data_IF_517716020639
#
_entry.id   IF_517716020639
#
_cell.length_a   1.000
_cell.length_b   1.000
_cell.length_c   1.000
_cell.angle_alpha   90.00
_cell.angle_beta   90.00
_cell.angle_gamma   90.00
#
_symmetry.space_group_name_H-M   'P 1'
#
loop_
_entity.id
_entity.type
_entity.pdbx_description
1 polymer ?
#
# COMPACT_ATOMS: atom_id res chain seq x y z
N UNK A 1 -8.98 -29.66 16.94
CA UNK A 1 -7.55 -30.26 15.80
C UNK A 1 -7.16 -28.83 14.98
N UNK A 2 -6.09 -28.20 15.56
CA UNK A 2 -5.43 -27.41 14.72
C UNK A 2 -5.25 -27.53 13.61
N UNK A 3 -5.84 -27.00 12.32
CA UNK A 3 -5.36 -27.24 11.22
C UNK A 3 -4.12 -26.29 10.74
N UNK A 4 -3.05 -27.59 10.56
CA UNK A 4 -1.83 -27.16 10.24
C UNK A 4 -1.07 -27.26 8.52
N UNK A 5 -0.79 -26.16 8.23
CA UNK A 5 -0.59 -25.53 6.67
C UNK A 5 1.27 -26.39 6.47
N UNK A 6 0.92 -27.53 5.73
CA UNK A 6 2.21 -28.22 5.44
C UNK A 6 2.36 -27.54 4.07
N UNK A 7 3.33 -27.16 3.45
CA UNK A 7 3.62 -26.77 1.86
C UNK A 7 4.55 -27.67 1.51
N UNK A 8 4.46 -28.67 0.79
CA UNK A 8 5.06 -29.40 -0.23
C UNK A 8 5.63 -28.64 -1.31
N UNK A 9 7.06 -28.11 -1.37
CA UNK A 9 7.14 -27.57 -2.78
C UNK A 9 7.78 -28.70 -3.26
N UNK A 10 6.71 -28.83 -4.46
CA UNK A 10 7.19 -29.54 -6.06
C UNK A 10 7.60 -28.56 -6.98
N UNK A 11 8.81 -28.33 -7.74
CA UNK A 11 8.54 -27.53 -8.88
C UNK A 11 8.00 -27.58 -9.99
N UNK A 12 7.07 -26.59 -10.14
CA UNK A 12 5.69 -26.61 -10.82
C UNK A 12 4.09 -25.92 -10.39
N UNK A 13 3.84 -25.64 -11.16
CA UNK A 13 2.53 -24.17 -10.29
C UNK A 13 2.54 -24.04 -9.40
N UNK A 14 2.27 -22.91 -9.48
CA UNK A 14 1.48 -22.28 -7.78
C UNK A 14 0.07 -22.69 -7.55
N UNK A 15 0.56 -23.30 -6.74
CA UNK A 15 -0.73 -23.97 -5.56
C UNK A 15 -1.38 -23.12 -4.46
N UNK A 16 -1.88 -22.30 -4.64
CA UNK A 16 -2.66 -21.71 -3.23
C UNK A 16 -3.10 -22.65 -2.14
N UNK A 17 -2.64 -22.42 -1.57
CA UNK A 17 -3.20 -23.49 -0.41
C UNK A 17 -3.91 -22.87 0.58
N UNK A 18 -5.43 -23.19 0.83
CA UNK A 18 -6.42 -22.67 1.56
C UNK A 18 -6.49 -23.87 2.77
N UNK A 19 -6.98 -23.30 3.92
CA UNK A 19 -7.02 -23.68 5.24
C UNK A 19 -8.41 -22.36 5.79
N UNK A 20 -9.28 -23.12 6.17
CA UNK A 20 -10.78 -22.88 7.09
C UNK A 20 -11.08 -23.22 7.99
N UNK A 21 -11.51 -22.02 9.32
CA UNK A 21 -12.42 -22.28 10.28
C UNK A 21 -12.86 -21.48 11.05
N UNK A 22 -13.97 -21.50 11.62
CA UNK A 22 -14.71 -20.54 12.43
C UNK A 22 -14.84 -19.38 11.86
N UNK A 23 -15.33 -19.13 10.06
CA UNK A 23 -15.78 -18.06 9.67
C UNK A 23 -14.65 -17.45 9.22
N UNK A 24 -13.59 -17.62 9.23
CA UNK A 24 -11.90 -17.27 8.18
C UNK A 24 -11.53 -18.48 7.35
N UNK A 25 -10.59 -17.99 6.51
CA UNK A 25 -9.98 -18.57 5.67
C UNK A 25 -8.80 -18.37 5.61
N UNK A 26 -7.32 -18.64 5.25
CA UNK A 26 -6.04 -18.36 4.76
C UNK A 26 -5.97 -18.88 3.77
N UNK A 27 -5.74 -18.55 2.51
CA UNK A 27 -5.29 -18.62 1.29
C UNK A 27 -3.87 -18.09 0.95
N UNK A 28 -2.51 -19.23 0.97
CA UNK A 28 -1.07 -19.04 0.89
C UNK A 28 -1.14 -19.08 -0.26
N UNK A 29 -0.93 -18.12 -1.47
CA UNK A 29 -0.45 -17.81 -2.56
C UNK A 29 0.89 -18.55 -3.06
N UNK A 30 1.54 -18.27 -1.78
CA UNK A 30 3.07 -18.39 -2.04
C UNK A 30 4.04 -17.25 -3.07
N UNK A 31 5.32 -17.97 -3.39
CA UNK A 31 5.88 -17.02 -4.64
C UNK A 31 5.00 -17.19 -5.92
N UNK A 32 4.72 -15.88 -6.65
CA UNK A 32 4.08 -16.23 -7.85
C UNK A 32 4.38 -16.87 -8.94
N UNK A 33 5.64 -17.07 -9.07
CA UNK A 33 6.36 -17.68 -10.33
C UNK A 33 6.68 -17.08 -11.03
N UNK A 34 7.50 -16.07 -10.84
CA UNK A 34 8.24 -14.89 -11.62
C UNK A 34 9.62 -15.72 -11.79
N UNK A 35 10.35 -14.79 -12.99
CA UNK A 35 11.43 -14.83 -12.73
C UNK A 35 12.36 -15.47 -11.54
N UNK A 36 13.24 -16.66 -11.01
CA UNK A 36 13.97 -16.84 -10.21
C UNK A 36 15.29 -15.53 -9.93
N UNK A 37 15.49 -14.94 -10.53
CA UNK A 37 16.50 -13.86 -11.08
C UNK A 37 16.12 -12.29 -10.22
N UNK A 38 14.74 -12.69 -9.97
CA UNK A 38 14.31 -11.26 -9.93
C UNK A 38 13.49 -11.18 -8.61
N UNK A 39 13.76 -9.89 -8.22
CA UNK A 39 12.93 -9.25 -6.83
C UNK A 39 11.63 -9.06 -7.55
N UNK A 40 10.40 -8.93 -6.45
CA UNK A 40 8.95 -8.24 -7.10
C UNK A 40 8.55 -8.04 -6.15
N UNK A 41 7.80 -6.81 -5.97
CA UNK A 41 6.58 -6.80 -5.19
C UNK A 41 5.34 -6.54 -5.35
N UNK A 42 4.19 -6.84 -4.78
CA UNK A 42 3.37 -6.71 -4.92
C UNK A 42 2.59 -4.94 -4.57
N UNK A 43 1.86 -4.22 -5.54
CA UNK A 43 1.58 -2.81 -5.33
C UNK A 43 0.26 -2.85 -4.99
N UNK A 44 -0.79 -3.66 -5.36
CA UNK A 44 -2.53 -3.97 -5.33
C UNK A 44 -2.74 -5.03 -5.80
N UNK A 45 -4.22 -5.39 -5.42
CA UNK A 45 -4.81 -6.62 -5.82
C UNK A 45 -6.26 -6.10 -6.12
N UNK A 46 -6.86 -6.47 -6.92
CA UNK A 46 -8.14 -6.39 -7.29
C UNK A 46 -9.24 -6.50 -6.36
N UNK A 47 -10.18 -5.99 -6.55
CA UNK A 47 -11.75 -6.37 -5.14
C UNK A 47 -12.06 -7.63 -5.09
N UNK A 48 -11.92 -8.62 -5.77
CA UNK A 48 -12.03 -9.61 -5.93
C UNK A 48 -11.02 -10.76 -5.48
N UNK A 49 -9.76 -10.16 -5.42
CA UNK A 49 -8.35 -10.86 -4.62
C UNK A 49 -8.02 -11.55 -5.38
N UNK A 50 -8.19 -11.48 -6.85
CA UNK A 50 -7.66 -12.55 -7.55
C UNK A 50 -6.59 -12.18 -8.74
N UNK A 51 -6.68 -10.83 -8.63
CA UNK A 51 -5.62 -10.04 -9.78
C UNK A 51 -4.52 -9.85 -8.49
N UNK A 52 -3.14 -9.78 -9.00
CA UNK A 52 -2.09 -9.20 -8.35
C UNK A 52 -1.32 -8.17 -9.45
N UNK A 53 -1.35 -7.01 -8.80
CA UNK A 53 -0.07 -6.33 -10.01
C UNK A 53 1.15 -5.90 -8.83
N UNK A 54 2.60 -5.47 -9.98
CA UNK A 54 3.35 -5.12 -9.08
C UNK A 54 4.19 -4.53 -10.10
N UNK A 55 5.54 -4.60 -9.27
CA UNK A 55 6.67 -4.29 -9.78
C UNK A 55 8.08 -5.40 -9.91
N UNK A 56 8.49 -5.79 -10.94
CA UNK A 56 9.74 -6.47 -10.80
C UNK A 56 10.76 -6.08 -10.90
N UNK A 57 12.40 -6.33 -10.50
CA UNK A 57 14.10 -5.82 -11.22
C UNK A 57 14.60 -7.01 -10.88
N UNK A 58 15.56 -7.21 -11.77
CA UNK A 58 16.60 -8.16 -11.69
C UNK A 58 17.80 -7.22 -11.41
N UNK A 59 18.85 -8.36 -10.26
CA UNK A 59 20.04 -7.81 -9.86
C UNK A 59 21.03 -7.33 -11.17
N UNK A 60 20.95 -7.88 -12.47
CA UNK A 60 21.57 -7.65 -13.67
C UNK A 60 21.31 -6.15 -13.98
N UNK A 61 20.07 -5.42 -13.70
CA UNK A 61 19.74 -4.36 -14.45
C UNK A 61 19.33 -3.81 -12.97
N UNK A 62 20.15 -3.48 -12.14
CA UNK A 62 19.74 -2.33 -10.91
C UNK A 62 19.07 -1.25 -11.12
N UNK A 63 17.83 -0.68 -10.42
CA UNK A 63 16.99 0.77 -11.28
C UNK A 63 16.10 0.42 -12.24
N UNK A 64 15.90 -0.82 -13.21
CA UNK A 64 15.05 -1.01 -14.13
C UNK A 64 13.97 -1.97 -13.51
N UNK A 65 12.63 -1.23 -13.42
CA UNK A 65 11.81 -2.03 -12.94
C UNK A 65 10.47 -2.44 -13.97
N UNK A 66 9.77 -3.04 -14.02
CA UNK A 66 9.32 -4.08 -14.94
C UNK A 66 7.59 -4.13 -14.37
N UNK A 67 6.74 -3.83 -14.61
CA UNK A 67 5.29 -4.08 -14.43
C UNK A 67 4.68 -5.44 -14.41
N UNK A 68 4.10 -6.17 -13.74
CA UNK A 68 3.41 -7.19 -13.96
C UNK A 68 2.30 -7.46 -13.44
N UNK A 69 1.41 -8.37 -13.71
CA UNK A 69 0.47 -9.24 -13.36
C UNK A 69 0.50 -10.35 -13.13
N UNK A 70 -0.65 -10.95 -11.86
CA UNK A 70 -0.22 -12.24 -11.42
C UNK A 70 -2.07 -12.66 -11.44
N UNK A 71 -2.48 -14.28 -11.88
CA UNK A 71 -3.39 -14.22 -11.48
C UNK A 71 -3.39 -16.11 -10.96
N UNK A 72 -4.48 -16.69 -10.37
CA UNK A 72 -4.52 -18.44 -10.15
C UNK A 72 -4.67 -18.81 -12.19
N UNK A 73 -5.20 -17.97 -12.90
CA UNK A 73 -5.48 -18.45 -14.35
C UNK A 73 -4.92 -18.47 -15.29
N UNK A 74 -3.76 -17.22 -15.36
CA UNK A 74 -3.07 -17.02 -15.99
C UNK A 74 -1.32 -17.48 -15.73
N UNK A 75 -1.04 -17.04 -14.45
CA UNK A 75 0.14 -17.18 -13.85
C UNK A 75 0.69 -15.99 -13.79
N UNK A 76 2.31 -15.90 -13.82
CA UNK A 76 2.49 -14.47 -13.83
C UNK A 76 2.65 -13.93 -14.65
N UNK A 77 2.52 -12.86 -15.54
CA UNK A 77 2.46 -11.68 -16.61
C UNK A 77 3.01 -10.53 -16.53
N UNK A 78 4.10 -10.50 -17.25
CA UNK A 78 4.29 -9.16 -17.79
C UNK A 78 3.58 -8.34 -18.30
N UNK A 79 3.81 -6.97 -18.22
CA UNK A 79 2.78 -6.06 -19.25
C UNK A 79 3.25 -5.51 -20.26
N UNK A 80 2.51 -5.16 -21.17
CA UNK A 80 2.95 -4.35 -22.42
C UNK A 80 3.48 -3.61 -22.24
N UNK A 81 4.71 -3.46 -22.51
CA UNK A 81 5.68 -2.10 -22.78
C UNK A 81 6.24 -1.71 -24.32
N UNK A 82 6.60 -0.85 -24.67
CA UNK A 82 7.27 -0.59 -25.75
C UNK A 82 8.45 -0.86 -25.84
N UNK A 83 9.07 -1.14 -27.07
CA UNK A 83 10.66 -1.86 -26.74
C UNK A 83 11.52 -0.98 -26.53
N UNK A 84 11.57 0.54 -26.39
CA UNK A 84 12.33 1.50 -25.92
C UNK A 84 12.43 1.78 -24.01
N UNK A 85 11.38 0.76 -23.50
CA UNK A 85 11.31 1.00 -22.41
C UNK A 85 11.85 0.96 -21.67
N UNK A 86 12.43 1.79 -20.56
CA UNK A 86 13.39 1.85 -19.41
C UNK A 86 13.04 1.04 -18.27
N UNK A 87 12.02 1.93 -17.73
CA UNK A 87 10.73 0.95 -16.89
C UNK A 87 9.29 1.18 -16.64
N UNK A 88 9.07 0.04 -16.12
CA UNK A 88 7.27 0.19 -16.02
C UNK A 88 7.21 -0.34 -14.74
N UNK A 89 5.97 0.72 -14.37
CA UNK A 89 5.14 0.18 -12.86
C UNK A 89 3.87 -0.03 -12.83
N UNK A 90 3.11 -0.53 -12.38
CA UNK A 90 1.76 -1.04 -12.26
C UNK A 90 1.19 -0.58 -10.83
N UNK A 91 0.26 0.43 -10.51
CA UNK A 91 -0.06 1.16 -9.16
C UNK A 91 -1.19 1.04 -8.64
N UNK A 92 -2.10 0.59 -9.53
CA UNK A 92 -3.45 0.42 -9.62
C UNK A 92 -3.93 -0.53 -10.19
N UNK A 93 -5.36 -1.09 -9.98
CA UNK A 93 -5.84 -2.26 -10.59
C UNK A 93 -7.75 -2.08 -10.54
N UNK A 94 -8.29 -1.98 -11.43
CA UNK A 94 -9.68 -2.62 -11.24
C UNK A 94 -10.71 -3.62 -10.53
N UNK A 95 -11.78 -3.55 -10.44
CA UNK A 95 -11.85 -4.61 -9.23
C UNK A 95 -11.83 -5.55 -9.81
N UNK A 96 -12.34 -6.07 -10.98
CA UNK A 96 -12.75 -7.07 -11.87
C UNK A 96 -10.95 -7.39 -12.37
N UNK A 97 -10.13 -6.68 -11.77
CA UNK A 97 -8.48 -6.96 -12.35
C UNK A 97 -8.54 -6.55 -14.07
N UNK A 98 -9.40 -6.66 -14.50
CA UNK A 98 -8.82 -6.63 -16.15
C UNK A 98 -8.14 -4.94 -16.28
N UNK A 99 -8.37 -4.39 -15.82
CA UNK A 99 -7.56 -2.74 -15.96
C UNK A 99 -6.88 -2.19 -14.94
N UNK A 100 -5.26 -1.95 -15.08
CA UNK A 100 -4.35 -1.77 -14.93
C UNK A 100 -4.14 -0.19 -15.30
N UNK A 101 -3.70 0.38 -14.31
CA UNK A 101 -3.24 1.99 -14.08
C UNK A 101 -1.20 1.78 -13.91
N UNK A 102 -0.73 2.85 -14.62
CA UNK A 102 0.60 2.63 -13.73
C UNK A 102 1.21 4.18 -14.58
N UNK A 103 2.65 3.92 -14.76
CA UNK A 103 3.30 4.74 -15.46
C UNK A 103 4.93 3.51 -16.27
N UNK A 104 4.86 4.17 -17.66
CA UNK A 104 6.05 3.63 -18.41
C UNK A 104 6.87 4.57 -18.53
N UNK A 105 8.13 5.05 -18.59
CA UNK A 105 9.64 5.46 -18.53
C UNK A 105 9.99 5.00 -20.00
N UNK A 106 10.22 5.75 -20.73
CA UNK A 106 11.08 4.84 -21.77
C UNK A 106 12.53 6.68 -22.30
N UNK A 107 13.32 6.04 -22.81
CA UNK A 107 14.43 6.46 -23.44
C UNK A 107 14.09 7.24 -24.44
N UNK A 108 14.52 8.79 -25.05
CA UNK A 108 14.25 9.48 -25.85
C UNK A 108 14.96 9.29 -26.91
N UNK A 109 14.82 9.23 -27.88
CA UNK A 109 15.49 8.67 -29.28
C UNK A 109 16.91 9.58 -29.23
N UNK A 110 17.19 10.60 -28.86
CA UNK A 110 18.09 11.54 -29.16
C UNK A 110 18.80 12.37 -28.08
N UNK A 111 18.19 11.51 -26.48
CA UNK A 111 18.95 12.26 -25.61
C UNK A 111 18.92 10.73 -24.11
N UNK A 112 19.88 11.02 -23.24
CA UNK A 112 19.41 10.46 -22.01
C UNK A 112 18.50 10.85 -21.41
N UNK A 113 17.88 11.39 -21.27
CA UNK A 113 16.36 11.80 -20.73
C UNK A 113 15.61 10.58 -20.58
N UNK A 114 14.98 10.35 -19.68
CA UNK A 114 13.26 9.75 -19.65
C UNK A 114 12.44 10.59 -19.57
N UNK A 115 11.39 10.08 -20.52
CA UNK A 115 10.16 10.49 -20.88
C UNK A 115 9.11 9.70 -19.96
N UNK A 116 8.37 9.39 -18.63
CA UNK A 116 7.52 9.10 -18.30
C UNK A 116 6.16 9.45 -18.41
N UNK A 117 5.11 8.01 -19.08
CA UNK A 117 3.96 8.34 -19.29
C UNK A 117 2.72 7.72 -18.20
N UNK A 118 2.11 8.54 -17.84
CA UNK A 118 0.86 7.93 -17.16
C UNK A 118 0.22 6.29 -18.32
N UNK A 119 0.27 5.61 -17.82
CA UNK A 119 -0.91 4.46 -19.02
C UNK A 119 -2.05 3.55 -18.17
N UNK A 120 -2.78 3.22 -18.93
CA UNK A 120 -3.33 1.72 -18.33
C UNK A 120 -3.20 0.91 -19.48
N UNK A 121 -3.62 -0.52 -18.88
CA UNK A 121 -3.41 -1.66 -19.73
C UNK A 121 -4.99 -2.35 -19.38
N UNK A 122 -5.58 -2.20 -20.29
CA UNK A 122 -6.93 -2.21 -20.28
C UNK A 122 -7.43 -3.64 -20.77
N UNK A 123 -6.62 -4.95 -20.64
CA UNK A 123 -6.73 -6.46 -20.45
C UNK A 123 -6.50 -7.12 -21.96
N UNK A 124 -6.74 -6.38 -22.68
CA UNK A 124 -6.07 -6.70 -24.51
C UNK A 124 -4.83 -6.91 -24.73
N UNK A 125 -3.98 -6.73 -24.26
CA UNK A 125 -2.54 -6.70 -24.29
C UNK A 125 -1.85 -5.67 -24.82
N UNK A 126 -2.45 -4.56 -24.77
CA UNK A 126 -2.32 -3.08 -25.09
C UNK A 126 -2.21 -2.26 -24.37
N UNK A 127 -1.46 -1.28 -24.52
CA UNK A 127 -1.26 -0.02 -23.73
C UNK A 127 -1.52 1.22 -23.83
N UNK A 128 -1.93 2.11 -23.16
CA UNK A 128 -2.71 2.89 -23.92
C UNK A 128 -2.10 4.31 -22.60
N UNK A 129 -1.59 4.92 -23.40
CA UNK A 129 -1.49 6.36 -22.44
C UNK A 129 -2.39 7.34 -22.34
N UNK A 130 -2.63 7.94 -21.43
CA UNK A 130 -3.68 8.75 -20.79
C UNK A 130 -3.44 10.34 -20.72
N UNK A 131 -1.99 10.75 -20.76
CA UNK A 131 -1.89 11.69 -20.80
C UNK A 131 -1.27 12.56 -22.12
N UNK A 132 -2.03 13.26 -22.90
CA UNK A 132 -0.95 13.75 -24.10
C UNK A 132 0.38 14.19 -23.92
N UNK A 133 0.65 14.27 -24.75
CA UNK A 133 2.43 14.40 -25.13
C UNK A 133 2.45 16.17 -25.01
N UNK A 134 1.02 17.10 -25.24
CA UNK A 134 1.29 18.27 -25.72
C UNK A 134 0.43 18.69 -24.51
N UNK A 135 -0.04 18.24 -23.92
CA UNK A 135 -0.61 18.53 -22.27
C UNK A 135 1.00 18.52 -20.92
N UNK A 136 1.97 17.16 -21.43
CA UNK A 136 2.82 17.68 -20.29
C UNK A 136 4.01 16.50 -20.13
N UNK A 137 4.53 16.42 -19.15
CA UNK A 137 5.88 14.78 -19.41
C UNK A 137 5.73 14.76 -18.12
N UNK A 138 6.88 13.30 -17.58
CA UNK A 138 6.56 12.87 -16.20
C UNK A 138 5.23 12.55 -15.65
N UNK A 139 4.49 11.68 -16.29
CA UNK A 139 3.13 11.26 -15.85
C UNK A 139 3.31 9.72 -15.76
N UNK A 140 2.33 10.02 -14.42
CA UNK A 140 1.98 8.63 -13.92
C UNK A 140 0.18 8.59 -13.18
N UNK A 141 -0.15 7.40 -13.39
CA UNK A 141 -1.09 7.21 -12.13
C UNK A 141 -0.49 6.59 -11.00
N UNK A 142 -1.92 7.10 -10.39
CA UNK A 142 -1.85 7.19 -8.97
C UNK A 142 -2.87 5.96 -8.32
N UNK A 143 -3.95 6.19 -9.09
CA UNK A 143 -5.12 5.76 -8.40
C UNK A 143 -6.57 5.33 -9.58
N UNK A 144 -7.20 4.51 -9.24
CA UNK A 144 -8.40 3.97 -10.25
C UNK A 144 -9.58 3.88 -9.57
N UNK A 145 -10.49 4.04 -9.96
CA UNK A 145 -12.01 3.42 -9.59
C UNK A 145 -11.83 2.25 -10.00
N UNK A 146 -13.25 1.40 -8.60
CA UNK A 146 -13.34 -0.11 -8.94
C UNK A 146 -13.94 -0.44 -10.55
N UNK A 147 -14.43 0.35 -12.03
CA UNK A 147 -14.29 -0.15 -12.87
C UNK A 147 -13.40 0.33 -13.79
N UNK A 148 -12.10 1.11 -13.11
CA UNK A 148 -11.33 1.03 -14.05
C UNK A 148 -11.39 2.46 -15.26
N UNK A 149 -12.22 2.98 -15.28
CA UNK A 149 -12.60 4.03 -15.90
C UNK A 149 -13.07 5.00 -16.12
N UNK A 150 -12.25 5.44 -14.59
CA UNK A 150 -11.73 6.79 -14.30
C UNK A 150 -10.25 6.36 -13.37
N UNK A 151 -9.45 7.60 -13.54
CA UNK A 151 -8.20 7.09 -13.11
C UNK A 151 -7.86 8.67 -12.88
N UNK A 152 -6.96 8.50 -11.83
CA UNK A 152 -5.74 9.82 -11.80
C UNK A 152 -4.71 10.36 -11.25
N UNK A 153 -4.16 10.97 -11.61
CA UNK A 153 -2.52 10.77 -10.86
C UNK A 153 -1.88 11.90 -11.61
N UNK A 154 -0.73 12.18 -11.63
CA UNK A 154 0.66 13.73 -11.52
C UNK A 154 0.82 13.34 -13.11
N UNK A 155 1.59 14.34 -13.59
CA UNK A 155 2.20 14.82 -14.47
C UNK A 155 3.18 16.53 -14.39
N UNK A 156 4.13 16.66 -15.37
CA UNK A 156 4.48 18.16 -15.06
C UNK A 156 4.39 19.11 -16.50
N UNK A 157 3.56 19.98 -16.49
CA UNK A 157 4.17 20.73 -17.14
C UNK A 157 4.74 21.99 -17.34
N UNK A 158 4.96 22.95 -17.82
CA UNK A 158 5.41 24.26 -18.39
C UNK A 158 5.38 25.25 -17.05
N UNK A 159 6.15 25.41 -16.38
CA UNK A 159 5.89 25.91 -15.19
C UNK A 159 5.12 25.31 -13.85
N UNK A 160 5.21 24.47 -13.94
CA UNK A 160 4.44 23.47 -12.84
C UNK A 160 4.79 22.50 -13.05
N UNK A 161 5.14 22.30 -11.83
CA UNK A 161 5.73 20.19 -11.35
C UNK A 161 4.42 19.57 -10.48
N UNK A 162 4.70 18.51 -10.82
CA UNK A 162 2.83 17.81 -9.84
C UNK A 162 1.79 18.35 -10.32
N UNK A 163 1.69 18.82 -11.26
CA UNK A 163 0.19 19.08 -11.79
C UNK A 163 -0.52 17.78 -11.83
N UNK A 164 -2.12 17.82 -11.51
CA UNK A 164 -2.73 16.84 -11.42
C UNK A 164 -3.99 16.52 -12.34
N UNK A 165 -3.92 15.30 -12.90
CA UNK A 165 -5.03 14.98 -13.53
C UNK A 165 -6.19 14.26 -13.47
N UNK A 166 -7.14 14.05 -14.27
CA UNK A 166 -8.35 12.86 -13.81
C UNK A 166 -8.51 12.40 -15.23
N UNK A 167 -8.67 10.98 -15.65
CA UNK A 167 -9.28 10.64 -16.74
C UNK A 167 -10.16 9.56 -16.82
N UNK A 168 -11.09 10.15 -17.76
CA UNK A 168 -12.40 9.38 -18.03
C UNK A 168 -12.64 8.80 -19.39
N UNK A 169 -13.07 7.49 -19.21
CA UNK A 169 -12.86 6.78 -20.03
C UNK A 169 -13.98 7.53 -21.40
N UNK A 170 -14.74 8.00 -21.22
CA UNK A 170 -15.98 8.47 -22.43
C UNK A 170 -15.02 10.17 -22.80
N UNK A 171 -14.46 10.70 -21.32
CA UNK A 171 -14.04 12.03 -22.03
C UNK A 171 -12.49 12.09 -22.07
N UNK A 172 -12.12 11.40 -21.66
CA UNK A 172 -9.91 11.41 -21.80
C UNK A 172 -9.30 12.42 -20.43
N UNK A 173 -8.24 12.85 -21.04
CA UNK A 173 -7.35 13.60 -20.15
C UNK A 173 -8.21 14.90 -20.01
N UNK A 174 -8.12 15.22 -18.41
CA UNK A 174 -8.48 16.57 -17.85
C UNK A 174 -7.63 16.66 -16.72
N UNK A 175 -6.53 18.23 -17.03
CA UNK A 175 -6.27 18.57 -15.82
C UNK A 175 -6.96 19.23 -15.08
N UNK A 176 -6.51 18.68 -13.60
CA UNK A 176 -7.32 19.47 -12.27
C UNK A 176 -6.93 20.58 -11.86
N UNK A 177 -7.50 21.75 -11.75
CA UNK A 177 -7.61 22.35 -11.13
C UNK A 177 -5.67 22.73 -9.78
N UNK A 178 -5.35 24.00 -9.91
CA UNK A 178 -4.45 23.77 -8.65
C UNK A 178 -4.42 23.80 -7.05
N UNK A 179 -4.36 23.02 -6.63
CA UNK A 179 -5.01 23.35 -5.36
C UNK A 179 -4.17 24.32 -4.14
N UNK A 180 -2.61 23.88 -4.55
CA UNK A 180 -1.90 25.02 -3.22
C UNK A 180 -0.90 24.72 -4.04
N UNK A 181 0.63 25.62 -3.53
CA UNK A 181 1.89 25.58 -3.59
C UNK A 181 2.52 24.10 -3.11
N UNK A 182 2.05 22.79 -3.27
CA UNK A 182 2.58 21.68 -2.74
C UNK A 182 2.33 20.13 -3.49
N UNK A 183 2.79 19.50 -3.41
CA UNK A 183 2.86 18.28 -4.26
C UNK A 183 1.92 17.22 -3.76
N UNK A 184 1.03 16.74 -3.82
CA UNK A 184 -0.41 15.86 -3.84
C UNK A 184 0.25 14.67 -4.13
N UNK A 185 -0.17 13.78 -3.51
CA UNK A 185 -0.50 12.23 -4.17
C UNK A 185 -1.21 11.81 -3.56
N UNK A 186 -1.93 11.01 -4.37
CA UNK A 186 -3.03 10.43 -4.17
C UNK A 186 -3.07 8.72 -3.60
N UNK A 187 -3.82 8.50 -2.93
CA UNK A 187 -3.58 6.85 -2.53
C UNK A 187 -3.95 5.78 -2.57
N UNK A 188 -5.74 6.62 -2.55
CA UNK A 188 -6.85 5.55 -2.70
C UNK A 188 -8.39 5.90 -3.92
N UNK A 189 -9.09 5.87 -4.09
CA UNK A 189 -10.15 6.13 -4.97
C UNK A 189 -11.32 5.90 -5.06
N UNK A 190 -12.62 6.22 -4.54
CA UNK A 190 -13.72 5.93 -4.10
C UNK A 190 -14.38 4.74 -5.76
N UNK A 191 -15.29 3.88 -5.34
CA UNK A 191 -15.61 2.95 -6.69
C UNK A 191 -16.54 4.10 -7.52
N UNK A 192 -17.07 4.63 -7.01
CA UNK A 192 -17.56 5.75 -8.19
C UNK A 192 -16.62 6.75 -8.96
N UNK A 193 -15.37 6.57 -8.19
CA UNK A 193 -13.99 7.99 -8.85
C UNK A 193 -14.57 9.20 -8.30
N UNK A 194 -15.79 9.20 -7.38
CA UNK A 194 -15.89 11.10 -7.21
C UNK A 194 -14.92 11.51 -5.92
N UNK A 195 -14.51 10.70 -5.04
CA UNK A 195 -13.58 10.83 -4.16
C UNK A 195 -12.17 9.92 -4.57
N UNK A 196 -10.84 10.78 -3.68
CA UNK A 196 -9.75 10.13 -3.29
C UNK A 196 -9.34 10.45 -2.36
N UNK A 197 -8.32 9.50 -1.62
CA UNK A 197 -7.68 9.67 -0.57
C UNK A 197 -6.57 10.24 -0.73
N UNK A 198 -5.40 11.08 -0.19
CA UNK A 198 -3.48 10.94 -0.23
C UNK A 198 -3.43 11.56 0.73
N UNK A 199 -2.55 12.85 0.60
CA UNK A 199 -1.98 13.22 1.05
C UNK A 199 -1.11 14.65 0.72
N UNK A 200 -0.73 16.01 0.93
CA UNK A 200 -0.16 16.90 0.48
C UNK A 200 1.25 17.03 1.02
N UNK A 201 2.47 17.55 0.17
CA UNK A 201 3.49 17.13 0.77
C UNK A 201 4.37 18.71 1.04
N UNK A 202 5.32 19.66 1.88
CA UNK A 202 5.75 20.60 2.33
C UNK A 202 4.11 21.46 1.98
N UNK A 203 3.38 21.66 2.98
CA UNK A 203 2.43 22.51 3.13
C UNK A 203 2.85 23.81 4.05
N UNK A 204 2.69 25.06 3.42
CA UNK A 204 2.85 25.81 4.64
C UNK A 204 4.22 26.07 5.07
N UNK A 205 5.57 25.54 4.12
CA UNK A 205 6.88 25.31 4.14
C UNK A 205 6.89 24.68 5.47
N UNK A 206 6.07 23.75 6.28
CA UNK A 206 6.10 22.77 7.19
C UNK A 206 7.11 21.69 6.57
N UNK A 207 7.95 21.37 6.92
CA UNK A 207 8.89 19.69 6.19
C UNK A 207 7.91 18.69 6.35
N UNK A 208 7.08 18.02 5.56
CA UNK A 208 6.46 16.55 5.97
C UNK A 208 5.09 16.65 5.20
N UNK A 209 3.61 15.78 5.42
CA UNK A 209 2.41 15.66 4.98
C UNK A 209 1.51 16.23 6.13
N UNK A 210 0.45 16.69 4.47
CA UNK A 210 -0.98 16.34 5.21
C UNK A 210 -1.97 15.58 4.68
N UNK A 211 -2.85 15.09 5.66
CA UNK A 211 -3.56 13.86 4.66
C UNK A 211 -4.98 15.19 4.07
N UNK A 212 -5.15 14.76 2.84
CA UNK A 212 -5.91 15.48 2.23
C UNK A 212 -7.19 14.44 1.49
N UNK A 213 -8.22 15.12 1.41
CA UNK A 213 -9.34 14.61 0.42
C UNK A 213 -9.50 15.88 -0.79
N UNK A 214 -9.78 14.59 -1.60
CA UNK A 214 -10.43 15.36 -2.95
C UNK A 214 -11.43 14.62 -3.58
N UNK A 215 -12.56 15.83 -3.79
CA UNK A 215 -14.03 15.11 -4.30
C UNK A 215 -14.37 16.03 -5.19
N UNK A 216 -14.75 15.56 -6.31
CA UNK A 216 -15.41 16.07 -7.72
C UNK A 216 -16.22 17.19 -7.47
N UNK A 217 -16.79 17.66 -6.36
CA UNK A 217 -17.47 18.77 -6.19
C UNK A 217 -16.82 19.73 -5.34
N UNK A 218 -15.78 19.34 -4.46
CA UNK A 218 -15.05 20.51 -4.25
C UNK A 218 -13.62 20.80 -4.25
N UNK A 219 -13.10 20.07 -5.12
CA UNK A 219 -11.44 19.60 -5.21
C UNK A 219 -11.11 19.27 -4.36
N UNK A 220 -9.77 19.75 -3.71
CA UNK A 220 -8.68 19.29 -2.80
C UNK A 220 -8.78 20.14 -1.38
N UNK A 221 -9.02 19.27 -0.34
CA UNK A 221 -9.40 19.56 1.19
C UNK A 221 -8.15 19.27 1.85
N UNK A 222 -7.32 20.17 2.54
CA UNK A 222 -6.49 19.24 3.58
C UNK A 222 -7.41 18.66 5.07
N UNK A 223 -7.29 17.69 5.21
CA UNK A 223 -7.68 17.43 6.75
C UNK A 223 -7.17 18.07 7.98
N UNK A 224 -7.92 17.92 8.78
CA UNK A 224 -7.44 18.91 10.23
C UNK A 224 -6.21 17.89 10.71
N UNK A 225 -5.52 18.16 11.48
CA UNK A 225 -4.46 17.61 12.44
C UNK A 225 -4.20 18.16 13.36
N UNK A 226 -3.87 17.29 14.45
CA UNK A 226 -3.65 17.54 15.96
C UNK A 226 -2.42 18.04 16.43
N UNK A 227 -1.08 17.62 15.33
CA UNK A 227 0.17 18.13 15.69
C UNK A 227 0.39 19.32 14.94
N UNK A 228 -0.10 20.56 14.82
CA UNK A 228 0.27 21.74 14.88
C UNK A 228 1.45 22.38 14.95
N UNK A 229 2.47 22.95 13.60
CA UNK A 229 3.51 22.91 14.07
C UNK A 229 4.62 22.59 14.20
N UNK A 230 4.48 21.22 13.99
CA UNK A 230 5.45 20.01 14.07
C UNK A 230 5.98 19.33 12.86
N UNK A 231 7.02 18.79 12.15
CA UNK A 231 7.15 18.11 11.23
C UNK A 231 6.23 16.88 11.26
N UNK A 232 5.57 17.07 10.60
CA UNK A 232 4.35 15.78 10.42
C UNK A 232 4.17 15.17 8.87
N UNK A 233 3.39 13.92 9.40
CA UNK A 233 3.88 12.79 7.96
C UNK A 233 2.39 12.06 8.34
N UNK A 234 0.97 13.12 8.14
CA UNK A 234 -0.14 12.55 7.78
C UNK A 234 -0.60 12.09 6.46
N UNK A 235 -1.46 11.39 6.67
CA UNK A 235 -1.77 10.74 5.10
C UNK A 235 -2.84 9.92 5.21
N UNK A 236 -3.90 10.32 4.38
CA UNK A 236 -5.33 9.42 4.35
C UNK A 236 -5.04 8.61 3.15
N UNK A 237 -5.35 7.28 3.33
CA UNK A 237 -5.21 6.12 2.62
C UNK A 237 -6.58 5.07 2.34
N UNK A 238 -7.73 5.75 2.65
CA UNK A 238 -8.74 4.95 2.16
C UNK A 238 -10.08 6.24 2.77
N UNK A 239 -11.05 5.99 1.96
CA UNK A 239 -12.16 7.47 1.86
C UNK A 239 -13.54 6.32 0.97
N UNK A 240 -14.64 6.62 2.44
CA UNK A 240 -16.46 5.51 2.28
C UNK A 240 -16.99 6.27 0.56
N UNK A 241 -17.52 5.47 0.29
CA UNK A 241 -18.32 5.75 -1.39
C UNK A 241 -19.34 6.72 -0.94
N UNK A 242 -19.30 7.18 0.47
CA UNK A 242 -20.69 8.68 0.77
C UNK A 242 -19.37 9.76 1.15
N UNK A 243 -18.70 9.59 1.09
CA UNK A 243 -17.32 10.89 1.60
C UNK A 243 -17.01 11.31 2.64
N UNK A 244 -17.60 10.74 3.47
CA UNK A 244 -18.20 11.27 5.12
C UNK A 244 -17.34 10.34 6.24
N UNK A 245 -15.89 9.37 5.30
CA UNK A 245 -15.26 8.87 6.51
C UNK A 245 -14.01 8.33 5.88
N UNK A 246 -12.74 8.94 6.79
CA UNK A 246 -11.40 8.94 5.68
C UNK A 246 -10.95 7.88 6.65
N UNK A 247 -10.07 6.95 6.65
CA UNK A 247 -9.14 6.10 7.20
C UNK A 247 -7.65 6.83 6.63
N UNK A 248 -6.54 7.04 7.44
CA UNK A 248 -5.43 7.08 7.54
C UNK A 248 -4.36 7.20 8.59
N UNK A 249 -3.36 7.86 8.84
CA UNK A 249 -2.65 7.87 9.88
C UNK A 249 -2.17 9.12 10.32
N UNK A 250 -2.47 10.04 11.55
CA UNK A 250 -1.78 11.08 12.20
C UNK A 250 -0.22 10.85 12.89
N UNK A 251 0.61 11.21 12.11
CA UNK A 251 2.33 11.01 11.81
C UNK A 251 3.38 12.33 12.64
N UNK A 252 3.76 11.84 13.28
CA UNK A 252 5.18 13.28 13.91
C UNK A 252 6.22 12.63 13.61
N UNK A 253 7.14 13.44 13.08
CA UNK A 253 8.86 13.16 12.57
C UNK A 253 9.48 13.38 14.14
N UNK A 254 9.87 12.30 14.55
CA UNK A 254 10.95 12.46 15.45
C UNK A 254 11.85 12.02 15.51
N UNK A 255 12.86 13.26 15.88
CA UNK A 255 14.52 13.10 16.03
C UNK A 255 15.18 12.33 16.68
N UNK A 256 16.06 11.50 17.11
CA UNK A 256 16.36 11.00 18.00
C UNK A 256 17.77 11.18 17.94
N UNK A 257 18.81 10.66 19.09
CA UNK A 257 20.27 10.64 18.83
C UNK A 257 20.59 9.58 17.89
N UNK A 258 20.04 8.51 17.89
CA UNK A 258 20.20 7.47 17.10
C UNK A 258 19.31 7.36 15.38
N UNK A 259 19.01 8.56 15.00
CA UNK A 259 18.25 8.77 13.77
C UNK A 259 16.91 9.66 13.96
N UNK A 260 15.74 9.06 13.24
CA UNK A 260 14.68 9.84 12.65
C UNK A 260 13.45 8.66 12.39
N UNK A 261 12.48 8.84 13.71
CA UNK A 261 11.45 7.80 13.07
C UNK A 261 10.30 8.89 13.07
N UNK A 262 9.20 7.84 12.77
CA UNK A 262 7.69 8.39 12.51
C UNK A 262 6.78 7.69 14.14
N UNK A 263 6.48 8.79 14.74
CA UNK A 263 5.42 8.18 15.59
C UNK A 263 4.02 8.53 15.22
N UNK A 264 3.36 7.28 14.73
CA UNK A 264 2.42 7.30 13.91
C UNK A 264 0.49 6.71 14.88
N UNK A 265 -0.12 7.11 14.57
CA UNK A 265 -1.39 6.39 14.76
C UNK A 265 -2.65 6.82 13.89
N UNK A 266 -3.03 5.52 13.51
CA UNK A 266 -4.42 5.20 12.89
C UNK A 266 -5.57 6.11 13.44
N UNK A 267 -6.34 6.71 12.62
CA UNK A 267 -7.22 7.32 12.46
C UNK A 267 -8.20 7.44 11.51
N UNK A 268 -9.42 7.50 11.86
CA UNK A 268 -10.45 7.96 11.12
C UNK A 268 -11.25 9.80 11.15
N UNK A 269 -10.68 10.49 9.81
CA UNK A 269 -11.58 11.47 9.63
C UNK A 269 -13.08 11.23 9.64
N UNK A 270 -13.94 11.70 10.53
CA UNK A 270 -15.18 11.69 10.17
C UNK A 270 -15.83 12.61 10.10
N UNK A 271 -17.31 12.78 9.82
CA UNK A 271 -18.17 13.41 9.57
C UNK A 271 -17.75 14.28 7.88
N UNK A 272 -17.79 13.88 6.96
CA UNK A 272 -16.93 14.07 5.83
C UNK A 272 -15.22 15.16 6.50
N UNK A 273 -14.52 14.83 7.37
CA UNK A 273 -13.60 14.82 7.40
C UNK A 273 -13.01 15.76 8.48
N UNK A 274 -14.43 16.32 9.30
CA UNK A 274 -14.18 17.48 10.13
C UNK A 274 -13.48 17.28 11.67
N UNK A 275 -13.63 15.98 12.13
CA UNK A 275 -13.79 15.08 13.43
C UNK A 275 -12.48 14.42 13.10
N UNK A 276 -12.17 13.56 13.92
CA UNK A 276 -10.61 12.91 14.33
C UNK A 276 -11.11 11.74 14.97
N UNK A 277 -11.43 10.91 14.87
CA UNK A 277 -11.34 9.24 16.15
C UNK A 277 -10.00 8.45 15.61
N UNK A 278 -9.54 8.61 17.03
CA UNK A 278 -8.47 7.77 16.77
C UNK A 278 -8.61 6.01 17.50
N UNK A 279 -7.57 5.34 16.59
CA UNK A 279 -8.05 4.08 16.65
C UNK A 279 -7.53 3.18 17.55
N UNK A 280 -5.94 4.09 18.06
CA UNK A 280 -4.82 3.51 19.38
C UNK A 280 -3.80 2.82 18.66
N UNK A 281 -3.65 1.41 19.42
CA UNK A 281 -2.25 0.60 18.98
C UNK A 281 -2.91 -0.75 19.76
N UNK A 282 -2.10 -2.03 19.17
CA UNK A 282 -2.53 -3.28 19.73
C UNK A 282 -1.35 -3.00 20.76
N UNK A 283 -1.65 -4.07 21.93
CA UNK A 283 -1.24 -3.82 23.28
C UNK A 283 0.22 -4.28 22.49
N UNK A 284 1.15 -3.21 23.58
CA UNK A 284 2.82 -3.54 23.24
C UNK A 284 2.80 -2.71 22.19
N UNK A 285 2.30 -2.28 21.22
CA UNK A 285 2.60 -1.15 20.25
C UNK A 285 2.82 0.11 21.02
N UNK A 286 3.06 0.92 19.89
CA UNK A 286 3.62 2.32 20.54
C UNK A 286 3.14 3.17 18.52
N UNK A 287 3.42 2.78 17.98
CA UNK A 287 2.55 3.12 16.61
C UNK A 287 1.48 2.42 15.78
N UNK A 288 0.75 3.30 14.93
CA UNK A 288 -0.54 2.28 14.21
C UNK A 288 -0.45 3.23 13.07
N UNK A 289 -1.18 2.36 11.55
CA UNK A 289 -1.59 2.84 10.39
C UNK A 289 -2.84 2.43 10.04
N UNK A 290 -3.84 2.99 9.62
CA UNK A 290 -4.62 2.52 8.67
C UNK A 290 -4.06 2.60 7.58
N UNK A 291 -4.43 1.84 6.97
CA UNK A 291 -4.00 1.34 5.27
C UNK A 291 -4.99 1.59 4.21
N UNK A 292 -6.55 0.81 4.96
CA UNK A 292 -7.48 0.60 3.58
C UNK A 292 -8.66 1.06 4.53
N UNK A 293 -9.88 1.24 4.27
CA UNK A 293 -11.39 1.53 4.80
C UNK A 293 -12.02 0.27 3.93
N UNK A 294 -13.26 -0.42 4.28
CA UNK A 294 -14.40 -0.29 3.68
C UNK A 294 -15.44 0.60 2.79
N UNK A 295 -15.88 -0.03 1.80
CA UNK A 295 -16.35 1.26 1.04
C UNK A 295 -17.95 1.74 2.38
N UNK A 296 -18.54 1.44 3.37
CA UNK A 296 -19.51 1.00 3.83
C UNK A 296 -18.76 2.00 5.53
N UNK A 297 -17.27 1.96 5.40
CA UNK A 297 -16.83 2.39 6.89
C UNK A 297 -16.68 1.69 7.80
N UNK A 298 -17.45 0.16 7.92
CA UNK A 298 -17.34 -0.75 8.90
C UNK A 298 -16.23 -1.06 9.46
N UNK A 299 -15.16 -1.40 8.30
CA UNK A 299 -13.70 -2.12 8.69
C UNK A 299 -12.71 -1.68 8.23
N UNK A 300 -11.55 -1.82 8.79
CA UNK A 300 -10.23 -0.78 8.38
C UNK A 300 -9.33 -1.91 9.10
N UNK A 301 -8.62 -1.52 8.00
CA UNK A 301 -7.10 -2.56 8.04
C UNK A 301 -6.15 -2.02 8.04
N UNK A 302 -5.08 -2.40 8.23
CA UNK A 302 -3.91 -1.49 9.34
C UNK A 302 -2.69 -1.97 9.23
N UNK A 303 -1.37 -1.70 9.70
CA UNK A 303 -0.64 -2.27 10.88
C UNK A 303 -0.19 -1.58 12.28
N UNK A 304 -0.01 -2.27 13.02
CA UNK A 304 0.50 -2.16 14.19
C UNK A 304 1.80 -2.62 14.80
N UNK A 305 2.74 -1.51 15.29
CA UNK A 305 4.24 -1.49 15.48
C UNK A 305 4.90 -1.16 16.64
N UNK A 306 5.28 -2.02 17.47
CA UNK A 306 6.66 -1.58 18.07
C UNK A 306 7.84 -0.90 17.88
N UNK A 307 7.79 0.38 17.86
CA UNK A 307 9.09 0.97 17.17
C UNK A 307 10.59 0.25 18.43
N UNK A 308 10.38 -0.36 19.48
CA UNK A 308 11.64 -0.92 19.87
C UNK A 308 12.29 -1.82 19.36
N UNK A 309 11.41 -2.67 19.18
CA UNK A 309 11.85 -4.08 18.63
C UNK A 309 11.23 -4.48 16.81
N UNK A 310 11.35 -3.51 16.56
CA UNK A 310 10.59 -3.22 15.18
C UNK A 310 9.74 -4.43 14.75
N UNK A 311 8.86 -4.90 15.20
CA UNK A 311 7.76 -5.72 15.40
C UNK A 311 6.63 -5.31 14.44
N UNK A 312 5.79 -5.66 13.65
CA UNK A 312 4.98 -4.91 13.10
C UNK A 312 3.93 -6.45 13.02
N UNK A 313 2.66 -5.88 12.77
CA UNK A 313 1.28 -6.28 13.18
C UNK A 313 0.31 -6.16 12.56
N UNK A 314 -0.29 -6.94 11.68
CA UNK A 314 -1.63 -6.42 10.71
C UNK A 314 -2.95 -6.67 11.90
N UNK A 315 -3.61 -5.64 11.34
CA UNK A 315 -4.79 -5.59 12.50
C UNK A 315 -6.20 -5.13 11.64
N UNK A 316 -7.15 -5.93 12.08
CA UNK A 316 -9.05 -5.58 12.00
C UNK A 316 -9.23 -4.65 12.86
N UNK A 317 -9.94 -3.27 12.84
CA UNK A 317 -10.85 -2.79 13.26
C UNK A 317 -12.19 -3.07 12.73
N UNK A 318 -12.84 -2.82 14.15
CA UNK A 318 -14.42 -2.79 13.54
C UNK A 318 -14.54 -1.80 14.67
N UNK A 319 -16.25 -0.63 14.59
CA UNK A 319 -16.39 0.18 15.18
C UNK A 319 -16.87 -0.58 17.01
N UNK A 320 -16.88 -1.85 16.95
CA UNK A 320 -17.23 -2.70 17.87
C UNK A 320 -16.74 -3.30 18.52
N UNK A 321 -14.89 -3.76 17.95
CA UNK A 321 -14.49 -4.71 18.30
C UNK A 321 -13.03 -3.58 19.19
N UNK A 322 -12.65 -2.67 18.09
CA UNK A 322 -11.93 -1.74 18.06
C UNK A 322 -10.78 -2.71 17.23
N UNK A 323 -9.64 -2.22 17.62
CA UNK A 323 -8.56 -2.85 16.78
C UNK A 323 -7.89 -3.91 17.38
N UNK A 324 -7.92 -5.50 16.60
CA UNK A 324 -7.49 -6.70 16.57
C UNK A 324 -6.68 -7.18 16.01
N UNK A 325 -5.36 -7.96 16.28
CA UNK A 325 -4.33 -8.54 15.64
C UNK A 325 -4.72 -9.15 14.59
N UNK A 326 -5.15 -9.72 13.62
CA UNK A 326 -5.31 -10.57 12.42
C UNK A 326 -4.89 -11.61 12.80
N UNK A 327 -3.78 -12.07 13.33
CA UNK A 327 -3.14 -13.34 13.42
C UNK A 327 -3.32 -13.79 14.34
N UNK A 328 -3.54 -13.30 15.60
CA UNK A 328 -4.54 -13.45 16.79
C UNK A 328 -6.14 -14.11 16.61
N UNK A 329 -7.01 -13.78 15.49
CA UNK A 329 -8.05 -13.65 15.69
C UNK A 329 -7.85 -14.91 14.66
N UNK A 330 -6.86 -15.03 13.97
CA UNK A 330 -6.66 -16.48 13.08
C UNK A 330 -6.94 -17.54 14.26
N UNK A 331 -5.70 -17.60 14.87
CA UNK A 331 -5.24 -18.48 15.86
C UNK A 331 -6.38 -19.07 16.89
N UNK A 332 -7.34 -17.79 17.15
CA UNK A 332 -8.66 -18.24 18.38
C UNK A 332 -9.17 -19.28 17.15
N UNK A 333 -9.55 -19.05 15.95
CA UNK A 333 -10.12 -19.68 15.26
C UNK A 333 -9.29 -21.20 14.81
N UNK A 334 -8.63 -21.08 15.09
CA UNK A 334 -7.94 -22.47 15.17
C UNK A 334 -7.45 -22.56 14.08
N UNK A 335 -7.32 -21.83 13.10
CA UNK A 335 -5.59 -21.48 12.20
C UNK A 335 -4.58 -21.06 12.60
N UNK A 336 -3.56 -21.96 12.23
CA UNK A 336 -2.02 -21.49 12.24
C UNK A 336 -1.24 -20.79 10.85
N UNK A 337 -1.06 -19.73 11.23
CA UNK A 337 0.08 -18.85 10.21
C UNK A 337 1.39 -19.68 10.06
N UNK A 338 2.09 -20.20 11.19
CA UNK A 338 3.44 -21.20 10.86
C UNK A 338 4.50 -20.34 11.30
N UNK A 339 5.22 -20.63 10.02
CA UNK A 339 6.13 -19.70 9.98
C UNK A 339 6.19 -18.01 8.80
N UNK A 340 4.87 -18.66 8.46
CA UNK A 340 4.32 -16.79 7.74
C UNK A 340 4.53 -16.14 8.18
N UNK A 341 5.08 -15.26 7.80
CA UNK A 341 4.53 -13.11 8.53
C UNK A 341 3.55 -12.64 7.91
N UNK A 342 2.64 -12.59 8.23
CA UNK A 342 1.67 -11.69 7.82
C UNK A 342 2.17 -10.09 7.63
N UNK A 343 2.24 -9.70 7.15
CA UNK A 343 2.99 -7.84 7.52
C UNK A 343 2.51 -7.04 6.40
N UNK A 344 2.95 -7.00 4.92
CA UNK A 344 2.65 -5.84 4.41
C UNK A 344 1.29 -6.16 3.56
N UNK A 345 0.39 -5.13 3.91
CA UNK A 345 -1.18 -5.39 3.24
C UNK A 345 -0.78 -4.71 2.24
N UNK A 346 -1.41 -5.64 0.99
CA UNK A 346 -1.44 -4.50 -0.27
C UNK A 346 -3.03 -4.00 -0.45
N UNK A 347 -4.16 -5.03 0.00
CA UNK A 347 -5.40 -4.30 -0.45
C UNK A 347 -6.20 -5.21 0.38
N UNK A 348 -7.57 -4.11 0.47
CA UNK A 348 -8.73 -4.84 0.97
C UNK A 348 -9.85 -4.85 0.09
N UNK A 349 -10.62 -5.96 -0.01
CA UNK A 349 -12.04 -5.44 -0.50
C UNK A 349 -12.72 -4.66 0.05
N UNK A 350 -14.02 -3.99 -1.03
CA UNK A 350 -14.51 -3.10 -1.12
C UNK A 350 -15.63 -3.29 0.02
N UNK A 351 -15.95 -4.55 0.79
CA UNK A 351 -16.75 -5.02 1.69
C UNK A 351 -16.49 -5.90 2.91
N UNK A 352 -14.79 -5.21 3.01
CA UNK A 352 -13.80 -5.68 4.01
C UNK A 352 -13.93 -7.25 4.42
N UNK A 353 -14.34 -7.68 3.38
CA UNK A 353 -14.07 -9.22 3.98
C UNK A 353 -12.85 -10.13 3.32
N UNK A 354 -12.28 -9.02 2.46
CA UNK A 354 -10.92 -9.64 1.88
C UNK A 354 -9.63 -8.75 2.01
N UNK A 355 -8.86 -9.49 3.07
CA UNK A 355 -7.63 -8.74 3.52
C UNK A 355 -6.40 -9.51 2.73
N UNK A 356 -5.53 -8.73 1.28
CA UNK A 356 -4.42 -9.55 0.51
C UNK A 356 -3.20 -8.82 1.08
N UNK A 357 -1.93 -9.43 1.63
CA UNK A 357 -0.78 -8.56 1.99
C UNK A 357 0.32 -9.71 0.97
N UNK A 358 1.59 -9.21 1.58
CA UNK A 358 2.84 -10.03 1.06
C UNK A 358 3.62 -9.70 2.41
N UNK A 359 4.32 -10.77 2.68
CA UNK A 359 4.97 -11.39 3.66
C UNK A 359 6.68 -12.41 3.49
N UNK A 360 6.51 -12.97 4.41
CA UNK A 360 7.91 -14.02 4.21
C UNK A 360 8.08 -14.94 5.33
N UNK A 361 8.54 -16.03 4.82
CA UNK A 361 8.80 -17.38 5.82
C UNK A 361 9.90 -16.97 7.10
N UNK A 362 9.92 -17.25 7.41
CA UNK A 362 10.90 -17.68 8.98
C UNK A 362 11.75 -18.21 8.25
N UNK A 363 12.81 -18.41 8.29
CA UNK A 363 14.00 -19.62 7.82
C UNK A 363 13.93 -19.31 6.31
N UNK A 364 12.98 -18.75 5.92
CA UNK A 364 14.16 -18.97 3.79
C UNK A 364 14.90 -18.20 3.77
N UNK A 365 16.11 -18.39 3.56
CA UNK A 365 17.47 -17.71 3.21
C UNK A 365 17.21 -16.87 1.87
N UNK A 366 16.35 -16.66 0.77
CA UNK A 366 16.21 -16.06 0.00
C UNK A 366 14.98 -14.52 0.03
N UNK A 367 14.58 -15.35 1.68
CA UNK A 367 13.85 -13.95 1.62
C UNK A 367 12.33 -13.55 0.58
N UNK A 368 12.16 -14.94 -0.16
CA UNK A 368 11.25 -14.50 -1.61
C UNK A 368 10.04 -13.93 -0.93
N UNK A 369 9.39 -13.09 -1.12
CA UNK A 369 8.13 -12.66 -0.94
C UNK A 369 6.86 -13.74 -0.95
N UNK A 370 6.01 -13.67 -0.11
CA UNK A 370 4.95 -14.92 0.25
C UNK A 370 3.20 -13.87 -0.45
N UNK A 371 2.92 -14.09 -1.00
CA UNK A 371 1.64 -13.85 -0.80
C UNK A 371 0.76 -14.42 -0.49
N UNK A 372 -0.43 -13.97 0.25
CA UNK A 372 -0.58 -14.22 1.10
C UNK A 372 -2.36 -13.76 0.95
N UNK A 373 -3.93 -14.02 1.42
CA UNK A 373 -4.92 -13.66 1.38
C UNK A 373 -5.55 -14.11 2.46
N UNK A 374 -6.31 -13.75 3.50
CA UNK A 374 -7.60 -13.89 4.73
C UNK A 374 -8.66 -13.52 4.04
N UNK A 375 -9.60 -14.01 3.86
CA UNK A 375 -10.62 -14.03 3.31
C UNK A 375 -11.59 -14.10 5.47
N UNK A 376 -12.57 -12.92 5.73
CA UNK A 376 -13.56 -13.08 6.90
C UNK A 376 -14.90 -12.85 6.63
N UNK A 377 -15.58 -14.16 7.01
CA UNK A 377 -16.85 -14.15 6.18
C UNK A 377 -17.63 -12.91 7.01
N UNK A 378 -19.02 -12.01 6.46
CA UNK A 378 -19.50 -11.40 6.75
C UNK A 378 -20.23 -11.13 8.11
N UNK A 379 -20.94 -12.71 8.48
CA UNK A 379 -21.12 -12.84 9.71
C UNK A 379 -20.27 -12.45 10.84
N UNK A 380 -18.88 -13.49 10.98
CA UNK A 380 -17.80 -13.47 11.72
C UNK A 380 -17.12 -11.73 11.64
N UNK A 381 -17.39 -10.86 11.02
CA UNK A 381 -16.80 -9.74 10.74
C UNK A 381 -17.72 -9.00 11.81
N UNK A 382 -19.09 -8.63 11.78
CA UNK A 382 -20.02 -8.60 12.20
C UNK A 382 -20.06 -9.16 13.98
N UNK A 383 -19.81 -9.85 13.93
CA UNK A 383 -19.74 -10.83 15.58
C UNK A 383 -18.69 -10.41 16.04
N UNK A 384 -17.60 -9.20 15.81
CA UNK A 384 -16.07 -9.27 16.28
C UNK A 384 -16.50 -8.75 17.41
N UNK A 385 -15.80 -9.17 18.74
CA UNK A 385 -16.22 -8.63 20.27
C UNK A 385 -14.76 -8.29 20.54
N UNK A 386 -14.78 -6.65 21.46
CA UNK A 386 -13.64 -6.19 21.70
C UNK A 386 -12.54 -7.69 22.55
N UNK A 387 -11.29 -7.09 22.19
CA UNK A 387 -10.13 -7.91 22.69
C UNK A 387 -10.24 -8.27 24.36
N UNK A 388 -9.89 -9.45 24.81
CA UNK A 388 -9.85 -9.22 26.37
C UNK A 388 -8.46 -8.76 26.42
N UNK A 389 -8.13 -7.63 27.71
CA UNK A 389 -7.24 -7.20 28.05
C UNK A 389 -6.09 -8.60 28.30
N UNK A 390 -4.88 -8.01 27.49
CA UNK A 390 -3.68 -9.28 27.28
C UNK A 390 -3.64 -10.29 26.80
N UNK A 391 -4.28 -10.22 26.31
CA UNK A 391 -4.37 -11.27 25.00
C UNK A 391 -3.65 -11.33 24.14
N UNK A 392 -3.02 -9.91 23.79
CA UNK A 392 -1.85 -10.46 22.30
C UNK A 392 -0.74 -9.34 22.86
N UNK A 393 -0.42 -9.49 24.09
CA UNK A 393 0.75 -8.86 24.69
C UNK A 393 1.71 -10.24 25.16
N UNK A 394 0.88 -11.30 25.17
CA UNK A 394 1.36 -12.95 25.64
C UNK A 394 2.31 -13.43 24.76
N UNK A 395 1.89 -13.24 23.38
CA UNK A 395 2.19 -13.90 21.90
C UNK A 395 3.61 -12.81 21.46
N UNK A 396 3.64 -11.98 21.60
CA UNK A 396 4.76 -11.28 20.91
C UNK A 396 6.45 -11.21 21.93
N UNK A 397 6.41 -11.84 22.96
CA UNK A 397 7.47 -12.23 23.75
C UNK A 397 8.16 -13.61 22.68
N UNK A 398 7.58 -14.51 22.72
CA UNK A 398 8.19 -16.05 21.52
C UNK A 398 8.85 -15.24 19.90
N UNK A 399 7.82 -14.45 19.43
CA UNK A 399 8.81 -14.41 17.80
C UNK A 399 9.56 -13.13 17.65
N UNK A 400 9.41 -12.15 18.81
CA UNK A 400 10.62 -11.34 18.84
C UNK A 400 12.53 -11.19 19.42
N UNK A 401 12.14 -12.48 19.91
CA UNK A 401 13.56 -13.22 20.69
C UNK A 401 14.27 -13.80 19.19
N UNK A 402 13.60 -13.87 18.28
CA UNK A 402 14.76 -14.81 16.89
C UNK A 402 14.94 -13.83 16.29
N UNK A 403 14.10 -12.68 15.72
CA UNK A 403 14.37 -11.70 14.63
C UNK A 403 15.39 -10.58 14.98
N UNK A 404 15.17 -10.15 16.27
CA UNK A 404 16.16 -9.11 16.81
C UNK A 404 17.62 -9.97 16.18
N UNK A 405 17.71 -10.71 16.47
CA UNK A 405 19.44 -11.02 16.67
C UNK A 405 19.89 -11.49 14.62
N UNK A 406 19.56 -11.08 14.02
CA UNK A 406 19.49 -11.49 12.66
C UNK A 406 19.33 -10.21 11.85
N UNK A 407 18.74 -9.42 12.19
CA UNK A 407 18.54 -8.31 11.08
C UNK A 407 19.95 -7.56 11.58
N UNK A 408 20.53 -7.58 12.33
CA UNK A 408 21.69 -7.11 13.15
C UNK A 408 23.25 -7.48 12.03
N UNK A 409 22.82 -8.81 11.78
CA UNK A 409 23.95 -9.22 10.40
C UNK A 409 23.95 -9.14 8.63
N UNK A 410 22.63 -8.68 8.44
CA UNK A 410 22.86 -8.19 7.34
C UNK A 410 23.12 -7.13 7.06
N UNK A 411 24.59 -7.09 6.84
CA UNK A 411 25.38 -5.85 6.21
C UNK A 411 24.07 -5.21 4.55
N UNK A 412 23.96 -4.11 5.14
CA UNK A 412 23.08 -3.40 3.98
C UNK A 412 23.66 -3.56 2.66
N UNK A 413 23.14 -3.60 1.46
CA UNK A 413 24.35 -3.71 0.46
C UNK A 413 24.04 -2.53 -0.17
N UNK A 414 25.46 -1.40 -0.43
CA UNK A 414 25.93 -0.17 -0.79
C UNK A 414 25.21 -0.02 -2.16
N UNK A 415 24.84 -0.71 -2.98
CA UNK A 415 23.78 -0.10 -3.89
C UNK A 415 22.55 0.48 -4.14
N UNK A 416 22.18 0.05 -2.65
CA UNK A 416 20.58 0.10 -2.44
C UNK A 416 20.25 2.04 -2.40
N UNK A 417 21.91 2.42 -1.63
CA UNK A 417 21.89 4.01 -0.80
C UNK A 417 21.70 5.33 -2.44
N UNK A 418 21.43 4.97 -3.43
CA UNK A 418 21.40 5.80 -4.35
C UNK A 418 20.07 5.72 -5.76
N UNK A 419 19.72 4.17 -5.33
CA UNK A 419 18.03 4.61 -6.46
C UNK A 419 17.34 4.95 -5.39
N UNK A 420 16.42 6.21 -6.10
CA UNK A 420 15.02 6.78 -6.12
C UNK A 420 14.06 6.51 -4.79
N UNK A 421 14.66 7.61 -3.55
CA UNK A 421 13.42 7.44 -2.70
C UNK A 421 11.71 7.04 -3.14
N UNK A 422 11.38 6.15 -3.60
CA UNK A 422 10.03 5.81 -3.67
C UNK A 422 9.30 6.09 -2.55
N UNK A 423 7.86 6.40 -2.12
CA UNK A 423 7.05 6.90 -1.45
C UNK A 423 6.81 5.20 -0.67
N UNK A 424 7.36 5.28 0.65
CA UNK A 424 7.10 4.15 1.57
C UNK A 424 5.87 3.71 1.84
N UNK A 425 5.72 2.61 1.81
CA UNK A 425 4.19 2.12 2.11
C UNK A 425 3.94 2.01 3.61
N UNK A 426 4.75 2.18 4.26
CA UNK A 426 4.74 2.31 5.72
C UNK A 426 5.67 3.26 6.41
N UNK A 427 5.60 3.79 7.67
CA UNK A 427 6.40 4.81 8.81
C UNK A 427 8.01 4.02 8.46
N UNK A 428 8.11 2.69 8.71
CA UNK A 428 9.58 2.13 8.67
C UNK A 428 10.27 2.47 6.94
N UNK A 429 9.76 2.60 5.89
CA UNK A 429 10.34 2.59 4.87
C UNK A 429 10.63 4.16 4.94
N UNK A 430 9.45 5.44 4.78
CA UNK A 430 9.41 6.58 4.79
C UNK A 430 10.83 6.94 5.76
N UNK A 431 11.48 6.03 7.08
CA UNK A 431 12.15 6.84 7.70
C UNK A 431 13.88 6.32 7.17
N UNK A 432 13.88 5.60 6.04
CA UNK A 432 14.67 5.47 5.36
C UNK A 432 14.86 6.64 4.04
N UNK A 433 14.15 6.90 3.95
CA UNK A 433 14.17 7.79 2.60
C UNK A 433 14.56 9.48 2.86
N UNK A 434 14.55 10.06 4.01
CA UNK A 434 14.66 11.22 4.48
C UNK A 434 16.17 11.76 4.48
N UNK A 435 16.58 12.90 3.88
CA UNK A 435 17.76 13.60 3.86
C UNK A 435 17.96 13.53 5.28
N UNK A 436 19.64 13.28 5.44
CA UNK A 436 19.98 13.74 7.07
C UNK A 436 19.88 15.49 6.66
N UNK A 437 19.20 15.79 7.96
CA UNK A 437 19.33 17.00 8.35
C UNK A 437 20.60 17.63 8.37
N UNK A 438 21.42 18.73 8.04
CA UNK A 438 22.65 19.02 8.60
C UNK A 438 22.96 19.19 10.49
N UNK A 439 23.26 18.57 10.87
CA UNK A 439 23.63 19.01 12.42
C UNK A 439 23.60 20.14 12.62
N UNK A 440 23.01 21.33 13.67
CA UNK A 440 23.04 22.03 13.92
C UNK A 440 24.13 22.73 15.07
N UNK A 441 24.94 23.63 14.18
CA UNK A 441 26.17 23.96 14.97
C UNK A 441 25.56 24.68 15.93
#
# INVERSE_FOLDING_TARGET
MAATLFVASTAGAVHAQTVSAGGYSLTVIGDLGGPRDMQYNGNAVSADGKTIIGSYWSDARPGNSMAFSWSAATGWQRLAAPANAYDSMAQTVSGDGQVIGGSISARQAESSNLDRWAVRWPGDGRTQKLVPDTAGWGASVEVANLGGTRMAGRFSTIGVSNARFMWDQPRGFRQLPPGGDYVVQLLSMTSSGNAAAGFAGNVDGVYGSRALLWTERIGERLLPTINAGVARMDQARGVTEDERTIAGALGTLVVTPDGQRVDSEAVLWTNGGDSIQRLGFLDGDDSSYALSISTDGRVVIGTSSNGQTGAERVFVWTPQSGMRSLVALLEAAGLSVGTLNLTNVIGVSPDGQTITGQGYRDGDPDYRPQFWQVHIDAATLRALQPASPGADALRVRASSRKATSRMLAAKPNAAMQRGACRMPVSPAQLARCLPRLPAAR
#
